data_IF_045347113478
#
_entry.id   IF_045347113478
#
_cell.length_a   1.000
_cell.length_b   1.000
_cell.length_c   1.000
_cell.angle_alpha   90.00
_cell.angle_beta   90.00
_cell.angle_gamma   90.00
#
_symmetry.space_group_name_H-M   'P 1'
#
loop_
_entity.id
_entity.type
_entity.pdbx_description
1 polymer ?
#
# COMPACT_ATOMS: atom_id res chain seq x y z
N UNK A 1 3.42 2.06 -11.47
CA UNK A 1 2.61 1.17 -11.59
C UNK A 1 2.63 -0.26 -10.85
N UNK A 2 2.20 -0.46 -9.47
CA UNK A 2 2.90 -1.61 -8.33
C UNK A 2 3.03 -2.84 -8.45
N UNK A 3 3.15 -3.34 -9.65
CA UNK A 3 3.11 -5.22 -9.76
C UNK A 3 2.29 -5.87 -9.19
N UNK A 4 1.04 -5.38 -8.95
CA UNK A 4 -0.05 -6.04 -8.07
C UNK A 4 -0.20 -7.40 -8.32
N UNK A 5 -1.14 -8.42 -7.88
CA UNK A 5 -1.65 -9.17 -8.26
C UNK A 5 -2.17 -10.02 -9.56
N UNK A 6 -2.32 -10.89 -10.04
CA UNK A 6 -3.22 -10.96 -11.07
C UNK A 6 -4.25 -10.41 -11.53
N UNK A 7 -5.16 -11.11 -10.44
CA UNK A 7 -6.79 -10.64 -10.26
C UNK A 7 -7.05 -9.44 -10.03
N UNK A 8 -6.06 -8.59 -9.47
CA UNK A 8 -6.12 -7.12 -9.04
C UNK A 8 -5.88 -6.42 -10.47
N UNK A 9 -5.03 -6.90 -11.07
CA UNK A 9 -4.41 -5.89 -12.51
C UNK A 9 -5.25 -6.39 -14.02
N UNK A 10 -6.04 -7.62 -13.76
CA UNK A 10 -7.22 -8.03 -14.31
C UNK A 10 -8.38 -6.98 -14.61
N UNK A 11 -9.05 -7.01 -12.52
CA UNK A 11 -9.71 -5.71 -12.90
C UNK A 11 -9.68 -4.61 -13.15
N UNK A 12 -8.50 -3.90 -12.85
CA UNK A 12 -8.52 -2.71 -13.17
C UNK A 12 -8.15 -2.70 -14.85
N UNK A 13 -7.94 -3.44 -15.48
CA UNK A 13 -7.88 -3.55 -16.91
C UNK A 13 -9.08 -3.37 -17.16
N UNK A 14 -10.35 -4.52 -16.70
CA UNK A 14 -12.05 -4.37 -17.13
C UNK A 14 -12.71 -3.07 -16.98
N UNK A 15 -12.02 -2.44 -15.99
CA UNK A 15 -12.97 -1.23 -15.22
C UNK A 15 -12.00 0.49 -16.75
N UNK A 16 -11.36 -0.31 -17.63
CA UNK A 16 -10.50 1.24 -18.21
C UNK A 16 -10.70 0.62 -19.53
N UNK A 17 -10.41 -0.81 -20.11
CA UNK A 17 -10.49 -1.34 -21.62
C UNK A 17 -11.39 -2.56 -21.78
N UNK A 18 -11.26 -2.86 -22.78
CA UNK A 18 -12.08 -4.21 -23.22
C UNK A 18 -11.36 -4.98 -24.54
N UNK A 19 -11.11 -5.63 -24.57
CA UNK A 19 -10.79 -7.08 -25.84
C UNK A 19 -10.93 -8.18 -25.95
N UNK A 20 -11.79 -8.92 -27.12
CA UNK A 20 -11.68 -10.39 -27.15
C UNK A 20 -9.81 -10.89 -26.19
N UNK A 21 -10.71 -12.25 -25.39
CA UNK A 21 -9.01 -12.88 -24.74
C UNK A 21 -8.51 -12.10 -23.57
N UNK A 22 -8.61 -10.98 -23.59
CA UNK A 22 -7.99 -9.82 -22.27
C UNK A 22 -7.89 -10.49 -21.15
N UNK A 23 -8.64 -11.47 -20.69
CA UNK A 23 -8.54 -12.00 -19.12
C UNK A 23 -7.38 -13.16 -19.46
N UNK A 24 -7.27 -13.55 -20.45
CA UNK A 24 -6.16 -14.87 -21.27
C UNK A 24 -4.93 -14.25 -21.18
N UNK A 25 -5.01 -13.08 -21.92
CA UNK A 25 -3.60 -12.44 -22.51
C UNK A 25 -2.80 -11.71 -21.19
N UNK A 26 -3.76 -11.51 -20.53
CA UNK A 26 -3.47 -10.77 -19.10
C UNK A 26 -2.88 -11.18 -18.24
N UNK A 27 -3.16 -12.96 -18.01
CA UNK A 27 -2.48 -13.70 -17.62
C UNK A 27 -1.30 -14.05 -17.61
N UNK A 28 -1.02 -14.17 -19.02
CA UNK A 28 -0.12 -14.68 -19.89
C UNK A 28 1.20 -13.48 -19.39
N UNK A 29 0.95 -12.30 -19.58
CA UNK A 29 1.60 -11.33 -19.27
C UNK A 29 2.26 -11.26 -17.85
N UNK A 30 0.76 -11.55 -17.16
CA UNK A 30 1.59 -11.36 -15.72
C UNK A 30 2.58 -12.28 -15.17
N UNK A 31 2.53 -13.30 -15.96
CA UNK A 31 3.46 -14.72 -15.81
C UNK A 31 4.66 -14.33 -16.67
N UNK A 32 4.60 -13.79 -17.65
CA UNK A 32 5.97 -13.66 -17.94
C UNK A 32 6.71 -12.47 -17.44
N UNK A 33 6.46 -11.66 -16.77
CA UNK A 33 7.10 -10.44 -16.30
C UNK A 33 7.93 -11.04 -14.81
N UNK A 34 9.31 -11.27 -15.12
CA UNK A 34 10.47 -12.02 -14.27
C UNK A 34 10.09 -10.65 -12.69
N UNK A 35 9.91 -9.78 -12.97
CA UNK A 35 10.19 -9.22 -11.60
C UNK A 35 8.47 -9.27 -10.42
N UNK A 36 7.49 -10.10 -11.69
CA UNK A 36 6.12 -10.81 -10.74
C UNK A 36 7.01 -12.29 -10.34
N UNK A 37 7.35 -13.23 -11.10
CA UNK A 37 7.59 -14.40 -11.32
C UNK A 37 8.29 -14.37 -9.89
N UNK A 38 9.55 -14.05 -9.83
CA UNK A 38 10.92 -14.07 -8.99
C UNK A 38 10.40 -13.57 -7.22
N UNK A 39 9.34 -12.84 -7.38
CA UNK A 39 8.03 -12.08 -6.38
C UNK A 39 7.18 -13.22 -6.15
N UNK A 40 6.09 -13.56 -6.59
CA UNK A 40 5.49 -14.86 -6.35
C UNK A 40 5.55 -16.14 -6.13
N UNK A 41 6.78 -16.50 -5.19
CA UNK A 41 6.67 -18.10 -5.08
C UNK A 41 5.63 -18.61 -4.21
N UNK A 42 4.52 -19.45 -4.59
CA UNK A 42 3.49 -20.03 -4.01
C UNK A 42 4.52 -20.62 -2.81
N UNK A 43 3.79 -20.30 -1.86
CA UNK A 43 4.00 -20.41 -0.47
C UNK A 43 3.02 -21.34 0.02
N UNK A 44 3.50 -22.29 0.30
CA UNK A 44 2.56 -23.69 0.65
C UNK A 44 1.52 -23.45 1.41
N UNK A 45 0.36 -24.10 1.41
CA UNK A 45 -1.06 -23.82 2.87
C UNK A 45 -0.41 -24.79 3.62
N UNK A 46 -0.17 -23.91 4.85
CA UNK A 46 -0.23 -24.41 6.26
C UNK A 46 -2.15 -24.17 6.50
N UNK A 47 -2.85 -24.88 6.75
CA UNK A 47 -4.39 -24.81 7.31
C UNK A 47 -4.42 -25.73 8.49
N UNK A 48 -4.85 -24.82 9.94
CA UNK A 48 -5.11 -25.37 10.93
C UNK A 48 -6.17 -24.64 11.46
N UNK A 49 -6.90 -25.21 12.57
CA UNK A 49 -7.64 -24.39 13.52
C UNK A 49 -8.17 -23.51 13.48
N UNK A 50 -8.77 -22.61 13.15
CA UNK A 50 -9.44 -21.00 13.09
C UNK A 50 -9.45 -20.87 14.57
N UNK A 51 -8.76 -19.78 15.63
CA UNK A 51 -9.71 -18.93 16.45
C UNK A 51 -10.07 -17.79 15.45
N UNK A 52 -11.49 -17.68 15.89
CA UNK A 52 -12.40 -16.73 15.08
C UNK A 52 -12.16 -15.22 16.04
N UNK A 53 -11.25 -14.09 14.70
CA UNK A 53 -11.22 -12.75 15.45
C UNK A 53 -12.73 -12.03 14.40
N UNK A 54 -13.63 -11.77 15.43
CA UNK A 54 -15.34 -11.15 14.95
C UNK A 54 -15.03 -10.25 13.57
N UNK A 55 -15.21 -10.22 12.41
CA UNK A 55 -15.38 -9.33 11.43
C UNK A 55 -15.89 -8.10 12.01
N UNK A 56 -14.88 -7.28 11.81
CA UNK A 56 -15.48 -5.50 12.54
C UNK A 56 -16.55 -5.23 11.37
N UNK A 57 -17.32 -4.34 12.10
CA UNK A 57 -18.23 -3.88 11.50
C UNK A 57 -18.73 -2.06 10.83
N UNK A 58 -17.49 -2.00 11.56
CA UNK A 58 -17.56 -0.28 10.52
C UNK A 58 -15.53 -0.36 10.24
N UNK A 59 -15.48 0.31 9.55
CA UNK A 59 -14.15 0.79 8.59
C UNK A 59 -13.67 1.35 10.15
N UNK A 60 -12.40 0.91 10.66
CA UNK A 60 -11.24 1.43 11.53
C UNK A 60 -11.68 0.85 12.58
N UNK A 61 -12.68 -0.49 12.60
CA UNK A 61 -12.96 -0.83 14.12
C UNK A 61 -11.59 -1.86 14.48
N UNK A 62 -11.27 -2.54 13.83
CA UNK A 62 -10.06 -3.60 14.07
C UNK A 62 -9.01 -3.34 12.93
N UNK A 63 -7.56 -2.94 13.40
CA UNK A 63 -6.94 -2.83 12.33
C UNK A 63 -4.97 -3.21 12.80
N UNK A 64 -4.82 -4.16 11.54
CA UNK A 64 -3.47 -4.51 11.89
C UNK A 64 -2.50 -3.62 11.43
N UNK A 65 -1.28 -3.89 12.27
CA UNK A 65 -0.51 -2.89 12.40
C UNK A 65 0.60 -3.54 11.95
N UNK A 66 1.77 -2.98 11.22
CA UNK A 66 3.45 -3.76 11.06
C UNK A 66 4.63 -2.57 10.93
N UNK A 67 5.94 -3.37 11.24
CA UNK A 67 7.02 -1.95 10.27
C UNK A 67 7.77 -3.17 9.53
N UNK A 68 8.32 -1.82 8.34
CA UNK A 68 9.14 -2.65 7.66
C UNK A 68 10.64 -1.60 7.89
N UNK A 69 11.28 -2.09 8.53
CA UNK A 69 12.51 -2.01 8.75
C UNK A 69 13.97 -2.06 7.81
N UNK A 70 14.41 -1.21 7.77
CA UNK A 70 16.28 -1.18 6.85
C UNK A 70 15.76 -1.14 5.42
N UNK A 71 15.29 -0.33 5.54
CA UNK A 71 14.92 0.37 4.19
C UNK A 71 16.22 1.47 4.49
N UNK A 72 16.72 2.14 3.02
CA UNK A 72 17.56 3.41 1.88
C UNK A 72 16.89 3.98 3.19
N UNK A 73 17.71 5.25 3.47
CA UNK A 73 17.08 6.76 4.15
C UNK A 73 16.78 6.92 2.79
N UNK A 74 15.38 7.37 3.49
CA UNK A 74 14.70 8.48 1.86
C UNK A 74 13.94 10.08 2.54
N UNK A 75 13.63 10.53 1.81
CA UNK A 75 13.07 11.79 2.39
C UNK A 75 13.87 12.81 2.85
N UNK A 76 13.55 14.16 3.04
CA UNK A 76 13.83 15.10 3.35
C UNK A 76 14.23 14.83 5.02
N UNK A 77 13.67 13.92 5.44
CA UNK A 77 13.78 13.13 6.92
C UNK A 77 14.60 12.14 7.37
N UNK A 78 15.24 11.95 6.10
CA UNK A 78 15.87 10.49 6.06
C UNK A 78 15.75 9.23 6.84
N UNK A 79 14.15 9.05 6.91
CA UNK A 79 13.30 8.02 6.85
C UNK A 79 13.61 6.39 6.47
N UNK A 80 14.18 5.53 7.73
CA UNK A 80 14.63 4.48 7.29
C UNK A 80 13.84 3.33 7.69
N UNK A 81 12.62 3.65 8.21
CA UNK A 81 11.54 2.22 8.35
C UNK A 81 10.39 3.10 7.86
N UNK A 82 9.28 2.15 7.52
CA UNK A 82 7.88 2.43 7.56
C UNK A 82 6.67 1.53 8.53
N UNK A 83 6.05 2.76 9.08
CA UNK A 83 5.11 1.98 9.30
C UNK A 83 3.71 1.81 9.37
N UNK A 84 3.33 0.05 8.76
CA UNK A 84 1.98 0.11 7.85
C UNK A 84 0.92 -0.51 8.82
N UNK A 85 -0.34 0.34 8.58
CA UNK A 85 -1.51 0.26 9.08
C UNK A 85 -2.39 0.02 8.27
N UNK A 86 -3.16 -1.09 8.53
CA UNK A 86 -4.43 -1.57 7.42
C UNK A 86 -5.59 -1.71 8.59
N UNK A 87 -6.82 -1.37 7.65
CA UNK A 87 -8.18 -1.70 8.27
C UNK A 87 -8.51 -2.49 8.06
N UNK A 88 -9.03 -3.55 8.81
CA UNK A 88 -9.42 -5.06 8.45
C UNK A 88 -10.97 -5.18 7.75
N UNK A 89 -11.67 -3.80 8.29
CA UNK A 89 -12.89 -3.79 7.05
C UNK A 89 -13.00 -3.65 6.10
N UNK A 90 -12.54 -2.24 5.53
CA UNK A 90 -12.33 -1.58 4.39
C UNK A 90 -11.43 -2.22 3.47
N UNK A 91 -9.91 -2.69 4.26
CA UNK A 91 -8.60 -2.91 3.66
C UNK A 91 -7.99 -1.83 3.18
N UNK A 92 -8.53 -0.59 3.74
CA UNK A 92 -7.65 0.56 3.24
C UNK A 92 -6.34 0.51 4.30
N UNK A 93 -5.23 1.27 3.22
CA UNK A 93 -3.73 1.15 3.75
C UNK A 93 -3.33 2.53 4.03
N UNK A 94 -2.30 2.77 5.27
CA UNK A 94 -1.36 3.60 5.70
C UNK A 94 -0.32 3.41 5.37
N UNK A 95 0.41 4.11 5.11
CA UNK A 95 2.00 4.15 5.04
C UNK A 95 2.42 5.12 5.31
N UNK A 96 3.28 5.06 7.25
CA UNK A 96 4.03 6.28 7.16
C UNK A 96 5.61 6.09 7.50
N UNK A 97 6.09 6.79 6.55
CA UNK A 97 7.42 7.20 7.00
C UNK A 97 7.76 7.71 8.60
N UNK A 98 8.43 7.08 9.06
CA UNK A 98 9.13 6.85 10.46
C UNK A 98 10.70 6.22 10.16
N UNK A 99 11.51 6.43 11.65
CA UNK A 99 12.31 6.22 11.80
C UNK A 99 12.46 4.43 12.77
N UNK A 100 13.41 4.23 12.13
CA UNK A 100 13.54 2.56 13.62
C UNK A 100 13.82 2.91 14.92
N UNK A 101 14.45 4.03 15.11
CA UNK A 101 14.91 4.37 16.49
C UNK A 101 13.82 5.20 17.14
N UNK A 102 12.63 4.87 16.85
CA UNK A 102 11.84 5.99 17.13
C UNK A 102 11.29 5.13 18.80
N UNK A 103 11.22 6.11 19.57
CA UNK A 103 10.49 5.50 20.70
C UNK A 103 8.76 4.93 20.33
N UNK A 104 8.21 4.02 21.85
CA UNK A 104 6.65 3.83 22.21
C UNK A 104 6.31 5.44 22.09
N UNK A 105 6.76 6.79 22.24
CA UNK A 105 5.94 7.62 22.82
C UNK A 105 6.16 8.34 21.52
N UNK A 106 7.37 8.26 20.45
CA UNK A 106 7.04 8.88 19.15
C UNK A 106 5.89 8.22 18.22
N UNK A 107 6.18 6.60 17.93
CA UNK A 107 5.02 5.71 17.32
C UNK A 107 3.69 5.84 18.12
N UNK A 108 3.14 6.49 19.03
CA UNK A 108 1.78 7.11 19.94
C UNK A 108 1.76 8.48 19.03
N UNK A 109 2.61 9.06 19.20
CA UNK A 109 1.98 10.77 18.05
C UNK A 109 1.83 10.66 17.11
N UNK A 110 2.96 9.64 15.83
CA UNK A 110 3.01 9.20 14.93
C UNK A 110 1.48 8.66 14.69
N UNK A 111 0.64 8.02 15.40
CA UNK A 111 -0.44 6.74 15.44
C UNK A 111 -1.51 8.12 15.57
N UNK A 112 -1.72 9.22 16.87
CA UNK A 112 -2.27 9.42 16.82
C UNK A 112 -2.75 10.89 15.94
N UNK A 113 -1.64 11.80 15.33
CA UNK A 113 -1.91 12.46 14.17
C UNK A 113 -2.30 11.89 12.80
N UNK A 114 -1.76 10.56 12.62
CA UNK A 114 -2.53 9.82 11.57
C UNK A 114 -3.73 9.17 11.22
N UNK A 115 -3.51 8.18 12.32
CA UNK A 115 -5.14 7.59 12.19
C UNK A 115 -5.82 8.39 13.11
N UNK A 116 -6.06 8.55 14.45
CA UNK A 116 -7.06 9.09 15.20
C UNK A 116 -7.60 9.88 15.14
N UNK A 117 -6.63 10.81 14.38
CA UNK A 117 -7.00 12.34 13.97
C UNK A 117 -8.27 12.00 12.68
N UNK A 118 -7.76 10.93 11.78
CA UNK A 118 -8.53 10.86 10.50
C UNK A 118 -9.49 9.78 10.65
N UNK A 119 -9.68 8.72 11.59
CA UNK A 119 -10.09 7.70 11.10
C UNK A 119 -10.90 7.17 12.59
N UNK A 120 -10.40 7.74 13.75
CA UNK A 120 -11.11 7.56 14.89
C UNK A 120 -10.13 6.92 15.59
N UNK A 121 -10.56 6.44 17.38
CA UNK A 121 -9.85 5.18 17.87
C UNK A 121 -10.46 3.75 17.27
N UNK A 122 -9.35 2.91 17.08
CA UNK A 122 -9.78 1.71 16.73
C UNK A 122 -10.49 0.95 18.08
N UNK A 123 -10.87 -0.40 18.10
CA UNK A 123 -11.47 -0.67 19.13
C UNK A 123 -10.19 -2.16 19.62
N UNK A 124 -9.74 -2.58 18.34
CA UNK A 124 -8.69 -3.63 18.60
C UNK A 124 -7.50 -3.21 17.62
N UNK A 125 -6.80 -3.58 18.07
CA UNK A 125 -4.93 -3.30 17.37
C UNK A 125 -4.40 -4.81 17.39
N UNK A 126 -4.44 -5.43 16.60
CA UNK A 126 -3.64 -6.72 15.81
C UNK A 126 -2.25 -6.25 15.25
N UNK A 127 -1.16 -6.93 16.24
CA UNK A 127 0.14 -6.04 15.58
C UNK A 127 0.79 -7.67 16.30
N UNK A 128 2.41 -7.77 15.38
CA UNK A 128 3.93 -8.35 15.97
C UNK A 128 4.10 -8.09 17.73
N UNK A 129 4.40 -8.28 17.86
CA UNK A 129 5.39 -7.99 19.34
C UNK A 129 6.60 -7.34 18.90
N UNK A 130 6.85 -6.01 18.22
CA UNK A 130 7.72 -5.16 18.34
C UNK A 130 7.73 -4.26 19.72
N UNK A 131 9.14 -4.23 20.27
CA UNK A 131 9.27 -3.37 21.39
C UNK A 131 8.32 -2.29 21.80
N UNK A 132 8.38 -1.50 20.78
CA UNK A 132 7.18 -0.26 20.97
C UNK A 132 5.99 -0.49 21.10
N UNK A 133 5.22 -1.66 20.65
CA UNK A 133 4.03 -2.31 20.79
C UNK A 133 4.03 -2.95 22.26
N UNK A 134 4.63 -3.58 22.80
CA UNK A 134 4.73 -4.44 23.87
C UNK A 134 5.12 -3.35 25.36
N UNK A 135 5.41 -2.18 25.07
CA UNK A 135 6.22 -1.45 25.91
C UNK A 135 5.11 -1.10 27.07
N UNK A 136 5.13 -1.14 28.02
CA UNK A 136 4.68 -0.50 29.22
C UNK A 136 3.66 0.83 29.13
N UNK A 137 4.54 1.47 28.75
CA UNK A 137 4.20 2.89 28.18
C UNK A 137 2.59 2.96 26.79
N UNK A 138 3.14 1.82 25.84
CA UNK A 138 1.86 1.85 24.71
C UNK A 138 0.90 0.92 25.32
N UNK A 139 0.83 0.18 25.92
CA UNK A 139 0.32 -0.75 26.90
C UNK A 139 -1.05 -0.23 28.00
N UNK A 140 -0.32 0.67 28.47
CA UNK A 140 -0.74 1.52 29.79
C UNK A 140 -1.86 2.78 28.62
N UNK A 141 -1.04 3.38 27.59
CA UNK A 141 -1.98 4.07 26.88
C UNK A 141 -2.98 3.42 26.07
N UNK A 142 -2.96 2.78 25.68
CA UNK A 142 -4.59 1.67 25.03
C UNK A 142 -5.36 1.05 26.57
N UNK A 143 -4.88 1.18 27.57
CA UNK A 143 -5.59 0.59 28.38
C UNK A 143 -6.53 1.76 29.02
N UNK A 144 -6.31 3.04 28.80
CA UNK A 144 -6.93 4.08 29.47
C UNK A 144 -7.41 4.34 28.00
N UNK A 145 -7.31 4.35 26.72
CA UNK A 145 -8.55 4.44 25.25
C UNK A 145 -9.26 3.80 25.96
N UNK A 146 -9.24 2.17 26.11
CA UNK A 146 -10.10 1.32 25.93
C UNK A 146 -9.92 0.66 24.77
N UNK A 147 -8.91 0.68 23.94
CA UNK A 147 -8.39 -0.10 22.74
C UNK A 147 -7.97 -1.46 23.30
N UNK A 148 -8.39 -2.60 22.74
CA UNK A 148 -7.54 -4.30 23.01
C UNK A 148 -6.44 -4.37 22.22
N UNK A 149 -5.69 -3.99 22.57
CA UNK A 149 -4.28 -4.92 21.86
C UNK A 149 -3.90 -6.49 21.88
N UNK A 150 -3.80 -6.89 21.06
CA UNK A 150 -4.22 -8.28 20.35
C UNK A 150 -2.10 -8.70 19.67
N UNK A 151 -1.45 -9.35 20.42
CA UNK A 151 -0.16 -9.52 19.53
C UNK A 151 -0.79 -10.97 19.24
N UNK A 152 -0.11 -10.74 17.94
CA UNK A 152 0.21 -12.01 16.84
C UNK A 152 1.56 -12.73 17.71
N UNK A 153 1.25 -13.97 17.91
CA UNK A 153 2.36 -15.14 18.24
C UNK A 153 2.45 -15.92 16.96
N UNK A 154 4.11 -15.81 17.00
CA UNK A 154 4.75 -16.59 15.86
C UNK A 154 4.08 -17.55 15.39
N UNK A 155 2.89 -18.23 15.54
CA UNK A 155 2.19 -19.68 15.16
C UNK A 155 0.93 -19.48 15.02
N UNK A 156 0.31 -18.20 14.77
CA UNK A 156 -1.45 -17.71 14.76
C UNK A 156 -1.39 -16.96 13.22
N UNK A 157 -1.14 -17.85 12.15
CA UNK A 157 -0.75 -16.92 10.79
C UNK A 157 -2.75 -17.20 10.24
N UNK A 158 -3.44 -17.73 10.96
CA UNK A 158 -5.02 -18.49 10.49
C UNK A 158 -5.98 -16.77 10.26
N UNK A 159 -5.84 -16.34 11.60
CA UNK A 159 -6.74 -15.54 11.76
C UNK A 159 -6.28 -14.03 10.79
N UNK A 160 -5.35 -13.81 10.85
CA UNK A 160 -4.87 -12.68 10.40
C UNK A 160 -3.84 -12.79 9.10
N UNK A 161 -4.28 -14.04 8.30
CA UNK A 161 -3.49 -14.64 7.07
C UNK A 161 -4.14 -13.48 5.48
N UNK A 162 -5.45 -12.59 5.47
CA UNK A 162 -5.49 -11.89 4.94
C UNK A 162 -4.88 -10.08 5.07
N UNK A 163 -4.89 -9.83 6.35
CA UNK A 163 -4.27 -8.21 6.61
C UNK A 163 -2.91 -8.42 6.48
N UNK A 164 -1.98 -9.75 6.85
CA UNK A 164 -1.02 -10.18 6.73
C UNK A 164 -0.44 -10.03 5.76
N UNK A 165 -1.19 -11.07 4.51
CA UNK A 165 -1.02 -11.17 2.82
C UNK A 165 -0.81 -9.46 2.36
N UNK A 166 -2.12 -8.94 2.64
CA UNK A 166 -1.80 -7.40 2.25
C UNK A 166 -0.40 -6.19 2.43
N UNK A 167 -0.59 -6.54 4.12
CA UNK A 167 1.24 -5.46 4.69
C UNK A 167 1.62 -6.20 3.79
N UNK A 168 2.18 -8.07 3.35
CA UNK A 168 3.57 -8.20 2.98
C UNK A 168 3.52 -7.94 1.85
N UNK A 169 2.22 -7.60 0.68
CA UNK A 169 2.08 -7.44 -0.79
C UNK A 169 2.84 -5.30 -0.82
N UNK A 170 2.34 -4.85 0.69
CA UNK A 170 2.91 -3.66 0.50
C UNK A 170 4.76 -3.41 1.30
N UNK A 171 4.56 -4.72 1.78
CA UNK A 171 6.12 -4.36 2.43
C UNK A 171 7.14 -4.71 1.13
N UNK A 172 6.73 -5.92 0.26
CA UNK A 172 7.22 -6.00 -0.53
C UNK A 172 7.29 -4.91 -2.17
N UNK A 173 6.58 -4.13 -2.23
CA UNK A 173 6.58 -3.00 -3.16
C UNK A 173 7.36 -2.08 -3.02
N UNK A 174 7.32 -2.00 -1.25
CA UNK A 174 8.25 -0.74 -0.72
C UNK A 174 9.81 -1.09 -0.87
N UNK A 175 10.13 -2.62 -0.66
CA UNK A 175 11.60 -3.01 -0.69
C UNK A 175 12.09 -3.13 -2.34
N UNK A 176 10.75 -3.18 -3.25
CA UNK A 176 11.13 -2.97 -4.89
C UNK A 176 11.15 -2.04 -5.38
N UNK A 177 10.84 -0.59 -4.42
CA UNK A 177 11.72 0.36 -4.91
C UNK A 177 12.68 1.26 -4.24
N UNK A 178 13.07 0.35 -3.26
CA UNK A 178 14.40 0.48 -2.38
C UNK A 178 15.74 -0.31 -3.50
N UNK A 179 15.06 -1.30 -4.11
CA UNK A 179 16.29 -2.07 -4.34
C UNK A 179 16.75 -1.82 -5.90
N UNK A 180 15.30 -0.94 -7.36
CA UNK A 180 15.56 -1.01 -8.14
C UNK A 180 15.93 0.54 -8.54
N UNK A 181 16.03 1.32 -7.80
CA UNK A 181 16.29 2.37 -7.33
C UNK A 181 15.46 3.30 -8.50
N UNK A 182 14.25 4.35 -7.96
CA UNK A 182 13.42 5.12 -8.63
C UNK A 182 14.32 6.65 -8.13
N UNK A 183 15.87 6.46 -7.72
CA UNK A 183 16.06 7.69 -7.35
C UNK A 183 16.21 8.57 -8.83
N UNK A 184 15.18 9.22 -8.81
CA UNK A 184 15.09 10.31 -9.54
C UNK A 184 15.23 12.08 -8.74
N UNK A 185 15.94 12.55 -9.17
CA UNK A 185 16.48 13.92 -8.70
C UNK A 185 16.41 14.89 -9.77
N UNK A 186 15.42 15.68 -9.40
CA UNK A 186 15.23 16.72 -10.84
C UNK A 186 16.52 17.86 -10.21
N UNK A 187 16.48 19.20 -11.11
CA UNK A 187 17.35 20.32 -10.97
C UNK A 187 16.74 21.26 -9.77
N UNK A 188 15.68 21.00 -8.79
CA UNK A 188 14.87 21.62 -8.01
C UNK A 188 15.39 21.24 -6.88
N UNK A 189 15.94 20.28 -6.69
CA UNK A 189 16.30 18.72 -5.41
C UNK A 189 14.77 18.10 -4.96
N UNK A 190 14.13 17.96 -5.61
CA UNK A 190 13.04 17.11 -5.78
C UNK A 190 13.70 15.83 -6.32
N UNK A 191 13.74 14.66 -5.18
CA UNK A 191 14.09 13.61 -4.89
C UNK A 191 12.53 12.48 -5.38
N UNK A 192 13.00 11.35 -6.63
CA UNK A 192 11.67 10.58 -5.92
C UNK A 192 12.76 9.66 -5.87
N UNK A 193 12.17 9.06 -4.43
CA UNK A 193 12.32 8.07 -3.71
C UNK A 193 11.17 7.11 -2.99
N UNK A 194 11.10 6.33 -2.15
CA UNK A 194 10.09 5.12 -1.58
C UNK A 194 9.29 6.25 -0.49
N UNK A 195 9.91 7.50 -0.22
CA UNK A 195 9.03 8.05 0.98
C UNK A 195 8.62 9.19 -0.24
N UNK A 196 8.69 9.38 -1.11
CA UNK A 196 8.09 10.68 -1.98
C UNK A 196 6.99 10.43 -3.20
N UNK A 197 7.24 8.56 -2.87
CA UNK A 197 6.14 7.32 -3.31
C UNK A 197 5.15 7.16 -2.60
N UNK A 198 5.57 7.13 -2.01
CA UNK A 198 4.38 6.69 -0.56
C UNK A 198 2.49 7.06 -0.92
N UNK A 199 2.53 8.31 -1.15
CA UNK A 199 1.51 9.14 -1.20
C UNK A 199 0.46 8.25 -2.65
N UNK A 200 1.15 8.51 -3.28
CA UNK A 200 0.74 7.24 -5.08
C UNK A 200 0.69 5.78 -4.80
N UNK A 201 1.55 4.97 -3.49
CA UNK A 201 1.66 3.84 -3.71
C UNK A 201 0.36 3.49 -2.63
N UNK A 202 -0.04 4.31 -1.96
CA UNK A 202 -1.09 3.94 -1.13
C UNK A 202 -2.66 4.75 -1.99
N UNK A 203 -2.46 5.43 -2.48
CA UNK A 203 -3.58 6.29 -3.52
C UNK A 203 -3.76 4.68 -4.26
N UNK A 204 -2.85 4.18 -4.89
CA UNK A 204 -3.14 2.64 -5.77
C UNK A 204 -3.42 1.64 -5.25
N UNK A 205 -3.11 1.69 -3.87
CA UNK A 205 -3.77 0.05 -3.48
C UNK A 205 -4.93 0.26 -3.29
N UNK A 206 -5.43 1.93 -2.32
CA UNK A 206 -6.71 2.04 -1.61
C UNK A 206 -7.95 2.15 -2.91
N UNK A 207 -7.55 2.28 -3.79
CA UNK A 207 -8.15 2.65 -5.45
C UNK A 207 -8.18 1.21 -6.29
N UNK A 208 -7.52 0.34 -5.69
CA UNK A 208 -7.03 -1.29 -6.43
C UNK A 208 -8.86 -1.52 -5.75
N UNK A 209 -9.01 -2.51 -6.82
CA UNK A 209 -10.59 -3.40 -6.42
C UNK A 209 -9.72 -4.57 -5.40
N UNK A 210 -10.48 -5.22 -4.50
CA UNK A 210 -10.45 -6.20 -3.79
C UNK A 210 -11.36 -7.04 -3.34
N UNK A 211 -11.05 -8.73 -3.71
CA UNK A 211 -12.16 -9.35 -3.90
C UNK A 211 -12.72 -9.89 -2.98
N UNK A 212 -12.32 -9.46 -1.55
CA UNK A 212 -12.69 -9.76 -0.38
C UNK A 212 -13.89 -8.99 -0.11
N UNK A 213 -14.14 -7.94 -0.39
CA UNK A 213 -15.32 -6.45 -0.33
C UNK A 213 -15.52 -6.80 -1.59
N UNK A 214 -15.43 -6.69 -2.73
CA UNK A 214 -15.73 -6.76 -4.54
C UNK A 214 -15.89 -5.31 -4.85
N UNK A 215 -14.79 -4.55 -3.90
CA UNK A 215 -14.89 -2.54 -3.90
C UNK A 215 -13.74 -2.48 -3.66
N UNK A 216 -13.38 -1.31 -4.35
CA UNK A 216 -12.55 -0.53 -3.65
C UNK A 216 -12.27 -0.67 -2.12
N UNK A 217 -10.73 -0.28 -1.52
CA UNK A 217 -11.00 0.15 0.02
C UNK A 217 -11.24 1.66 0.61
N UNK A 218 -11.40 2.75 -0.75
CA UNK A 218 -11.83 3.69 -0.47
C UNK A 218 -12.97 3.78 -0.69
N UNK A 219 -13.62 3.09 -1.53
CA UNK A 219 -15.18 3.23 -2.06
C UNK A 219 -15.66 2.70 -0.15
N UNK A 220 -15.24 1.77 0.05
CA UNK A 220 -15.77 1.17 1.23
C UNK A 220 -15.65 1.98 2.93
N UNK A 221 -14.32 2.91 2.58
CA UNK A 221 -14.18 3.30 3.80
C UNK A 221 -14.39 4.75 3.65
N UNK A 222 -14.33 5.57 2.64
CA UNK A 222 -15.03 6.61 2.72
C UNK A 222 -16.44 7.12 1.19
N UNK A 223 -17.04 6.14 0.77
CA UNK A 223 -18.02 6.03 0.07
C UNK A 223 -17.70 7.04 -1.07
N UNK A 224 -16.83 6.72 -2.04
CA UNK A 224 -16.47 7.32 -2.99
C UNK A 224 -14.91 6.94 -3.63
N UNK A 225 -14.90 7.45 -4.44
CA UNK A 225 -13.28 7.17 -5.13
C UNK A 225 -13.10 8.36 -6.13
N UNK A 226 -11.72 8.86 -5.21
CA UNK A 226 -11.00 9.69 -5.60
C UNK A 226 -10.53 10.25 -7.11
N UNK A 227 -10.76 10.87 -7.71
CA UNK A 227 -10.14 11.05 -9.25
C UNK A 227 -8.53 11.26 -9.28
N UNK A 228 -7.85 10.75 -10.40
CA UNK A 228 -6.23 10.92 -10.32
C UNK A 228 -6.37 11.52 -10.98
N UNK A 229 -5.29 12.38 -10.97
CA UNK A 229 -4.46 13.26 -11.60
C UNK A 229 -4.64 12.98 -13.08
N UNK A 230 -3.76 11.65 -13.18
CA UNK A 230 -3.71 11.43 -14.57
C UNK A 230 -4.91 11.15 -15.51
N UNK A 231 -6.30 10.85 -14.99
CA UNK A 231 -7.39 10.63 -15.59
C UNK A 231 -7.91 11.79 -15.98
N UNK A 232 -7.54 13.40 -15.53
CA UNK A 232 -8.04 14.75 -15.49
C UNK A 232 -6.72 16.04 -16.00
N UNK A 233 -5.50 15.10 -16.55
CA UNK A 233 -4.86 15.68 -17.76
C UNK A 233 -5.47 16.27 -19.05
N UNK A 234 -5.44 17.96 -18.60
CA UNK A 234 -5.82 18.38 -19.65
C UNK A 234 -4.89 18.26 -21.12
N UNK A 235 -5.19 17.75 -22.47
CA UNK A 235 -4.40 16.61 -22.93
C UNK A 235 -4.25 17.48 -24.22
N UNK A 236 -4.66 18.83 -24.10
CA UNK A 236 -4.89 20.06 -25.39
C UNK A 236 -4.21 21.59 -24.68
N UNK A 237 -3.63 21.53 -23.85
CA UNK A 237 -2.56 22.97 -23.31
C UNK A 237 -2.51 23.44 -24.45
N UNK A 238 -2.63 24.57 -24.30
CA UNK A 238 -1.91 25.94 -25.32
C UNK A 238 -0.87 26.30 -24.58
N UNK A 239 -1.24 26.95 -23.85
CA UNK A 239 0.74 26.54 -23.19
C UNK A 239 0.28 26.62 -21.47
N UNK A 240 1.11 25.87 -21.27
CA UNK A 240 1.55 25.71 -19.59
C UNK A 240 2.27 26.82 -18.72
N UNK A 241 2.07 26.90 -18.04
CA UNK A 241 2.42 28.07 -17.42
C UNK A 241 3.93 27.48 -16.38
N UNK A 242 5.31 28.10 -17.09
CA UNK A 242 6.55 27.60 -16.55
C UNK A 242 6.60 26.69 -14.90
N UNK A 243 5.99 27.45 -14.21
CA UNK A 243 6.51 26.90 -12.81
C UNK A 243 5.07 25.85 -12.85
N UNK A 244 4.09 25.37 -13.28
CA UNK A 244 3.40 24.25 -13.58
C UNK A 244 4.07 23.16 -14.49
N UNK A 245 5.25 23.42 -15.14
CA UNK A 245 5.91 22.93 -16.07
C UNK A 245 6.66 21.49 -15.69
N UNK A 246 7.20 21.38 -14.86
CA UNK A 246 7.90 20.27 -14.43
C UNK A 246 7.25 19.28 -13.69
N UNK A 247 5.91 19.54 -13.01
CA UNK A 247 4.44 19.28 -12.56
C UNK A 247 3.95 18.06 -13.67
N UNK A 248 3.95 18.89 -14.92
CA UNK A 248 3.21 18.58 -16.18
C UNK A 248 3.81 17.37 -17.00
N UNK A 249 5.01 17.76 -16.81
CA UNK A 249 6.03 16.65 -17.56
C UNK A 249 6.34 15.19 -16.71
N UNK A 250 6.65 15.71 -15.46
CA UNK A 250 6.50 14.26 -14.52
C UNK A 250 5.44 13.47 -14.66
N UNK A 251 3.93 13.83 -14.66
CA UNK A 251 2.55 13.03 -15.16
C UNK A 251 2.69 12.54 -15.94
N UNK A 252 3.04 13.38 -17.00
CA UNK A 252 3.03 12.62 -18.93
C UNK A 252 4.24 11.97 -18.83
N UNK A 253 5.38 11.88 -18.29
CA UNK A 253 6.94 10.89 -17.88
C UNK A 253 6.41 9.03 -17.63
N UNK A 254 5.26 9.73 -16.07
CA UNK A 254 4.53 8.36 -15.36
C UNK A 254 3.73 7.79 -16.08
N UNK A 255 2.92 8.40 -17.29
CA UNK A 255 1.86 7.96 -18.08
C UNK A 255 2.59 7.34 -19.30
N UNK A 256 3.69 7.67 -19.84
CA UNK A 256 4.05 6.86 -20.87
C UNK A 256 5.12 5.51 -20.18
N UNK A 257 6.03 5.99 -19.66
CA UNK A 257 6.22 4.86 -19.02
C UNK A 257 5.23 3.61 -18.14
N UNK A 258 3.97 4.09 -17.73
CA UNK A 258 3.02 3.03 -17.70
C UNK A 258 2.46 2.47 -18.92
N UNK A 259 2.24 3.62 -20.53
CA UNK A 259 1.57 3.00 -21.24
C UNK A 259 3.21 2.06 -22.04
N UNK A 260 4.23 2.01 -22.02
CA UNK A 260 5.47 1.27 -22.49
C UNK A 260 5.05 0.26 -21.58
N UNK A 261 5.64 0.72 -20.03
CA UNK A 261 5.16 -0.83 -19.65
C UNK A 261 3.93 -1.84 -20.11
N UNK A 262 2.96 -0.99 -20.50
CA UNK A 262 1.38 -1.82 -20.63
C UNK A 262 1.63 -2.42 -22.03
N UNK A 263 2.92 -1.83 -23.25
CA UNK A 263 2.70 -2.03 -24.63
C UNK A 263 3.46 -3.28 -25.01
N UNK A 264 4.85 -2.94 -24.00
CA UNK A 264 6.10 -4.15 -24.03
C UNK A 264 5.34 -4.97 -23.04
N UNK A 265 4.30 -5.06 -22.71
CA UNK A 265 3.39 -6.61 -21.94
C UNK A 265 2.85 -7.23 -23.25
N UNK A 266 2.31 -6.30 -24.08
CA UNK A 266 1.73 -7.12 -25.87
C UNK A 266 2.50 -7.40 -26.40
N UNK A 267 3.62 -6.36 -26.53
CA UNK A 267 4.69 -6.95 -27.58
C UNK A 267 5.42 -8.56 -27.47
N UNK A 268 5.71 -8.68 -26.40
CA UNK A 268 5.78 -9.91 -25.25
C UNK A 268 5.34 -11.40 -25.23
N UNK A 269 3.84 -10.77 -26.45
CA UNK A 269 2.62 -12.19 -26.09
C UNK A 269 2.35 -12.21 -27.51
N UNK A 270 3.16 -11.27 -28.57
CA UNK A 270 3.05 -11.88 -29.96
C UNK A 270 4.60 -12.66 -30.64
#
# INVERSE_FOLDING_TARGET
MGHMSEDRTKERVASTAWWPKWEQELSEYINTCERFRKANRKHGKNYGLLQHIEEPKHPWETINMDWVTGLVPGGKGNFNACFIIADRFSKSMRCLPCHKEETAMDTAMLFQNNIISTCGLPKIIISDRDPKLTSEFWTNLHDILGTKLAFSTAYHPQTDGLAERMIQTMVDILRRFCAYGMRYNNHEGYTHDWVTLLPEVQLAHNTSWHSTTGKTPTLVEKGWIPLFPVDHLKKNLLTIHPTAKDFHEMWKRDCDTAAKCRAEAKEYNN
#
